data_IF_827538386283
#
_entry.id   IF_827538386283
#
_cell.length_a   1.000
_cell.length_b   1.000
_cell.length_c   1.000
_cell.angle_alpha   90.00
_cell.angle_beta   90.00
_cell.angle_gamma   90.00
#
_symmetry.space_group_name_H-M   'P 1'
#
loop_
_entity.id
_entity.type
_entity.pdbx_description
1 polymer ?
#
# COMPACT_ATOMS: atom_id res chain seq x y z
N UNK A 1 -6.31 -24.67 14.41
CA UNK A 1 -8.01 -24.97 13.03
C UNK A 1 -8.60 -23.78 13.29
N UNK A 2 -8.52 -23.33 11.91
CA UNK A 2 -9.19 -21.97 11.23
C UNK A 2 -10.56 -22.14 11.58
N UNK A 3 -11.27 -20.84 12.39
CA UNK A 3 -13.06 -20.85 12.69
C UNK A 3 -14.05 -21.17 11.49
N UNK A 4 -15.07 -21.79 11.81
CA UNK A 4 -16.10 -22.29 10.40
C UNK A 4 -16.31 -20.80 10.08
N UNK A 5 -16.77 -20.72 8.76
CA UNK A 5 -17.33 -19.40 8.29
C UNK A 5 -15.95 -18.47 8.21
N UNK A 6 -14.67 -19.13 8.10
CA UNK A 6 -13.74 -17.74 7.51
C UNK A 6 -13.77 -17.40 6.17
N UNK A 7 -14.21 -18.51 5.41
CA UNK A 7 -13.76 -18.33 3.76
C UNK A 7 -15.33 -17.26 3.16
N UNK A 8 -16.05 -17.33 3.56
CA UNK A 8 -17.09 -16.80 3.83
C UNK A 8 -17.24 -15.42 3.76
N UNK A 9 -16.39 -15.06 5.14
CA UNK A 9 -15.86 -13.88 5.75
C UNK A 9 -15.28 -12.86 5.25
N UNK A 10 -14.01 -14.06 4.73
CA UNK A 10 -13.09 -13.38 3.62
C UNK A 10 -13.61 -12.77 2.28
N UNK A 11 -14.65 -13.42 1.88
CA UNK A 11 -15.28 -13.49 0.74
C UNK A 11 -16.20 -11.67 0.93
N UNK A 12 -17.31 -12.12 2.10
CA UNK A 12 -17.33 -10.90 2.47
C UNK A 12 -16.76 -9.51 2.50
N UNK A 13 -15.49 -9.64 2.90
CA UNK A 13 -14.65 -8.35 2.72
C UNK A 13 -13.82 -8.25 1.49
N UNK A 14 -14.21 -9.05 0.30
CA UNK A 14 -13.46 -9.15 -0.75
C UNK A 14 -14.97 -7.95 -1.48
N UNK A 15 -16.32 -8.81 -1.35
CA UNK A 15 -17.19 -7.87 -1.69
C UNK A 15 -17.19 -6.75 -0.97
N UNK A 16 -16.82 -6.08 0.15
CA UNK A 16 -16.97 -5.08 0.42
C UNK A 16 -15.99 -3.80 0.23
N UNK A 17 -14.43 -4.66 -0.81
CA UNK A 17 -13.80 -3.75 -1.26
C UNK A 17 -14.23 -3.71 -2.74
N UNK A 18 -14.88 -4.14 -3.23
CA UNK A 18 -15.43 -4.26 -4.93
C UNK A 18 -16.40 -3.13 -4.91
N UNK A 19 -17.64 -3.08 -3.70
CA UNK A 19 -18.60 -2.37 -3.83
C UNK A 19 -17.67 -0.79 -3.20
N UNK A 20 -16.92 -0.75 -2.23
CA UNK A 20 -15.99 0.54 -2.31
C UNK A 20 -15.50 0.90 -3.32
N UNK A 21 -15.33 0.58 -4.45
CA UNK A 21 -14.04 0.37 -5.66
C UNK A 21 -15.35 0.62 -6.19
N UNK A 22 -16.80 0.25 -6.44
CA UNK A 22 -17.29 0.90 -7.42
C UNK A 22 -18.51 1.81 -6.90
N UNK A 23 -18.33 2.07 -5.63
CA UNK A 23 -18.82 3.45 -5.19
C UNK A 23 -18.13 4.51 -5.70
N UNK A 24 -17.12 4.36 -5.94
CA UNK A 24 -15.88 5.33 -5.91
C UNK A 24 -14.65 5.24 -7.32
N UNK A 25 -15.38 5.09 -8.33
CA UNK A 25 -14.76 4.85 -9.55
C UNK A 25 -13.69 5.91 -10.03
N UNK A 26 -13.95 7.09 -9.26
CA UNK A 26 -13.32 8.73 -9.53
C UNK A 26 -11.60 8.53 -8.84
N UNK A 27 -11.65 7.69 -7.89
CA UNK A 27 -10.85 7.20 -6.80
C UNK A 27 -9.46 6.29 -7.14
N UNK A 28 -10.20 5.23 -8.54
CA UNK A 28 -9.23 4.18 -9.20
C UNK A 28 -7.55 4.24 -9.36
N UNK A 29 -7.47 5.67 -9.53
CA UNK A 29 -5.86 6.03 -9.91
C UNK A 29 -5.14 5.94 -8.53
N UNK A 30 -6.12 6.75 -7.38
CA UNK A 30 -5.50 6.63 -6.20
C UNK A 30 -5.27 5.05 -5.86
N UNK A 31 -6.50 4.43 -5.53
CA UNK A 31 -6.65 3.03 -5.33
C UNK A 31 -5.65 2.24 -5.58
N UNK A 32 -5.07 1.98 -7.05
CA UNK A 32 -4.48 1.71 -7.73
C UNK A 32 -3.15 1.57 -7.50
N UNK A 33 -2.83 3.05 -7.38
CA UNK A 33 -1.05 3.45 -6.66
C UNK A 33 -0.51 3.15 -5.53
N UNK A 34 -1.76 3.11 -4.95
CA UNK A 34 -1.79 2.39 -2.75
C UNK A 34 -1.72 1.07 -3.23
N UNK A 35 -2.17 0.25 -3.67
CA UNK A 35 -1.77 -1.23 -4.38
C UNK A 35 -0.03 -1.07 -4.96
N UNK A 36 0.23 -0.70 -5.76
CA UNK A 36 1.85 -0.24 -6.49
C UNK A 36 2.40 -0.14 -5.72
N UNK A 37 2.56 1.04 -4.88
CA UNK A 37 3.26 1.37 -3.19
C UNK A 37 3.49 0.64 -2.35
N UNK A 38 1.97 -0.41 -1.60
CA UNK A 38 2.34 -1.96 -1.08
C UNK A 38 3.30 -2.61 -1.75
N UNK A 39 3.30 -2.83 -2.64
CA UNK A 39 3.67 -4.13 -3.51
C UNK A 39 5.52 -3.36 -3.66
N UNK A 40 5.57 -2.09 -3.75
CA UNK A 40 7.43 -2.08 -3.80
C UNK A 40 7.79 -2.37 -2.22
N UNK A 41 6.80 -1.81 -1.31
CA UNK A 41 7.14 -1.94 0.06
C UNK A 41 7.71 -3.72 0.48
N UNK A 42 6.65 -4.13 -0.36
CA UNK A 42 6.68 -6.20 -0.16
C UNK A 42 8.14 -6.77 -1.28
N UNK A 43 8.61 -5.88 -2.15
CA UNK A 43 9.53 -6.02 -2.94
C UNK A 43 11.05 -6.43 -2.34
N UNK A 44 11.11 -5.31 -1.22
CA UNK A 44 12.34 -5.34 -0.43
C UNK A 44 12.47 -6.35 0.56
N UNK A 45 11.12 -7.44 1.14
CA UNK A 45 10.96 -8.66 1.71
C UNK A 45 11.51 -9.49 0.65
N UNK A 46 11.05 -9.58 -0.56
CA UNK A 46 11.24 -10.43 -2.00
C UNK A 46 9.93 -11.23 -1.70
N UNK A 47 8.80 -10.63 -1.08
CA UNK A 47 7.42 -11.40 -1.38
C UNK A 47 6.95 -11.08 -2.62
N UNK A 48 7.37 -9.88 -3.29
CA UNK A 48 6.47 -9.88 -4.54
C UNK A 48 7.59 -9.62 -5.78
N UNK A 49 7.46 -10.58 -6.81
CA UNK A 49 7.88 -9.78 -8.10
C UNK A 49 8.08 -8.89 -8.98
N UNK A 50 9.37 -8.53 -9.60
CA UNK A 50 9.54 -7.11 -10.10
C UNK A 50 8.46 -6.97 -11.30
N UNK A 51 8.89 -8.29 -11.81
CA UNK A 51 7.51 -8.35 -13.16
C UNK A 51 5.94 -7.70 -12.50
N UNK A 52 5.29 -8.35 -10.98
CA UNK A 52 4.13 -7.68 -11.01
C UNK A 52 3.89 -6.69 -10.71
N UNK A 53 5.30 -6.00 -10.03
CA UNK A 53 5.20 -4.54 -9.93
C UNK A 53 5.26 -3.99 -11.36
N UNK A 54 5.97 -4.20 -12.44
CA UNK A 54 5.70 -3.32 -13.56
C UNK A 54 4.15 -3.92 -14.06
N UNK A 55 3.95 -4.75 -14.12
CA UNK A 55 2.34 -5.26 -14.47
C UNK A 55 1.26 -4.03 -13.56
N UNK A 56 1.43 -4.04 -12.37
CA UNK A 56 0.96 -3.21 -11.21
C UNK A 56 0.80 -1.40 -11.42
N UNK A 57 1.82 -1.28 -11.58
CA UNK A 57 2.53 0.39 -12.73
C UNK A 57 1.60 0.17 -13.80
N UNK A 58 1.86 -0.99 -14.96
CA UNK A 58 1.03 0.06 -16.02
C UNK A 58 -1.13 -0.18 -15.81
N UNK A 59 -1.11 -0.81 -14.61
CA UNK A 59 -2.24 -0.59 -13.84
C UNK A 59 -2.81 1.09 -13.46
N UNK A 60 -1.73 1.65 -13.21
CA UNK A 60 -1.60 2.64 -12.33
C UNK A 60 -1.95 3.88 -14.01
N UNK A 61 -1.24 3.35 -14.51
CA UNK A 61 -0.95 4.33 -15.82
C UNK A 61 -2.71 3.81 -16.68
N UNK A 62 -2.67 2.78 -16.70
CA UNK A 62 -4.53 2.84 -17.40
C UNK A 62 -5.42 3.39 -16.62
N UNK A 63 -4.92 3.40 -15.52
CA UNK A 63 -6.37 4.30 -14.31
C UNK A 63 -6.17 5.64 -14.33
N UNK A 64 -5.63 6.43 -15.06
CA UNK A 64 -4.58 7.58 -15.53
C UNK A 64 -5.72 8.19 -16.36
N UNK A 65 -6.80 8.26 -16.20
CA UNK A 65 -8.11 8.92 -17.14
C UNK A 65 -8.87 10.13 -16.71
N UNK A 66 -9.11 11.24 -17.49
CA UNK A 66 -10.30 11.89 -17.46
C UNK A 66 -11.11 11.19 -16.48
N UNK A 67 -11.46 12.49 -14.82
CA UNK A 67 -12.60 12.67 -13.89
C UNK A 67 -11.60 11.75 -13.06
N UNK A 68 -10.57 11.41 -12.69
CA UNK A 68 -10.06 10.70 -11.96
C UNK A 68 -9.62 12.15 -10.87
N UNK A 69 -9.87 11.86 -9.37
CA UNK A 69 -9.50 12.77 -8.53
C UNK A 69 -7.79 12.42 -8.16
N UNK A 70 -6.91 13.13 -7.50
CA UNK A 70 -6.13 12.48 -6.92
C UNK A 70 -5.85 13.58 -5.82
N UNK A 71 -7.23 13.78 -5.24
CA UNK A 71 -6.90 14.81 -3.89
C UNK A 71 -5.37 16.00 -3.66
N UNK A 72 -5.58 16.52 -2.08
CA UNK A 72 -4.38 17.66 -1.96
C UNK A 72 -3.93 16.95 -1.12
N UNK A 73 -4.08 15.72 -0.55
CA UNK A 73 -3.08 15.59 0.58
C UNK A 73 -1.27 15.26 0.51
N UNK A 74 -0.48 15.37 1.30
CA UNK A 74 0.83 14.30 1.16
C UNK A 74 0.91 13.65 0.40
N UNK A 75 0.27 12.22 0.48
CA UNK A 75 0.17 10.77 0.32
C UNK A 75 0.05 10.94 -1.42
N UNK A 76 -0.85 11.28 -1.90
CA UNK A 76 -0.95 11.70 -3.62
C UNK A 76 -0.25 12.48 -4.06
N UNK A 77 -0.07 13.56 -3.33
CA UNK A 77 1.71 14.21 -4.40
C UNK A 77 2.47 13.26 -3.90
N UNK A 78 2.96 12.44 -3.28
CA UNK A 78 3.92 11.36 -3.21
C UNK A 78 3.83 10.49 -4.18
N UNK A 79 2.77 9.65 -4.29
CA UNK A 79 2.31 9.03 -5.23
C UNK A 79 2.66 9.65 -6.55
N UNK A 80 1.58 10.52 -7.08
CA UNK A 80 2.13 11.07 -7.98
C UNK A 80 3.92 11.61 -8.67
N UNK A 81 4.66 11.63 -7.70
CA UNK A 81 6.36 11.96 -7.64
C UNK A 81 6.44 10.51 -7.61
N UNK A 82 6.24 9.77 -7.39
CA UNK A 82 6.92 8.47 -7.41
C UNK A 82 6.54 7.83 -8.92
N UNK A 83 5.28 7.82 -9.49
CA UNK A 83 4.91 7.91 -10.96
C UNK A 83 5.34 8.57 -11.52
N UNK A 84 5.96 9.54 -11.65
CA UNK A 84 7.03 10.56 -12.41
C UNK A 84 8.32 10.44 -12.37
N UNK A 85 8.70 10.07 -11.48
CA UNK A 85 10.27 9.42 -11.51
C UNK A 85 10.26 8.42 -12.21
N UNK A 86 9.33 7.51 -12.02
CA UNK A 86 9.35 6.01 -12.22
C UNK A 86 9.23 5.46 -13.38
N UNK A 87 8.26 6.86 -14.55
CA UNK A 87 8.12 6.89 -16.30
C UNK A 87 9.23 6.07 -17.07
N UNK A 88 10.54 7.24 -16.60
CA UNK A 88 11.31 7.02 -17.27
C UNK A 88 11.89 5.41 -17.39
N UNK A 89 12.04 5.10 -16.08
CA UNK A 89 13.06 3.83 -15.72
C UNK A 89 11.63 2.59 -16.22
N UNK A 90 10.62 2.88 -15.91
CA UNK A 90 9.86 1.78 -16.12
C UNK A 90 9.05 1.44 -17.11
N UNK A 91 8.99 2.91 -18.18
CA UNK A 91 7.95 2.67 -19.06
C UNK A 91 8.55 1.68 -20.72
N UNK A 92 9.47 1.64 -20.63
CA UNK A 92 10.24 0.89 -22.00
C UNK A 92 10.22 -1.12 -21.13
N UNK A 93 9.88 -1.27 -19.62
CA UNK A 93 10.45 -1.94 -19.19
C UNK A 93 8.80 -2.60 -19.34
N UNK A 94 7.63 -1.94 -19.10
CA UNK A 94 6.65 -2.11 -19.18
C UNK A 94 6.34 -2.40 -20.48
N UNK A 95 6.89 -1.51 -21.32
CA UNK A 95 6.30 -2.08 -22.97
C UNK A 95 6.41 -3.83 -23.02
N UNK A 96 7.45 -4.16 -22.66
CA UNK A 96 8.08 -5.70 -23.71
C UNK A 96 9.28 -6.09 -22.03
N UNK A 97 8.16 -6.40 -20.76
CA UNK A 97 9.44 -6.96 -19.72
C UNK A 97 10.17 -8.18 -20.19
N UNK A 98 9.63 -8.76 -20.66
CA UNK A 98 10.71 -10.27 -21.28
C UNK A 98 11.93 -9.79 -22.14
N UNK A 99 12.18 -8.43 -22.81
CA UNK A 99 12.57 -8.42 -23.61
C UNK A 99 13.92 -7.44 -23.59
N UNK A 100 13.85 -7.21 -21.90
CA UNK A 100 14.65 -6.37 -21.14
C UNK A 100 15.40 -7.18 -20.28
N UNK A 101 15.09 -8.05 -19.27
CA UNK A 101 15.98 -8.82 -18.58
C UNK A 101 15.79 -10.78 -19.06
N UNK A 102 16.40 -11.55 -18.22
CA UNK A 102 16.54 -12.44 -18.20
C UNK A 102 16.02 -13.25 -16.96
N UNK A 103 16.11 -12.55 -15.91
CA UNK A 103 15.54 -12.88 -14.65
C UNK A 103 15.09 -11.31 -14.17
N UNK A 104 13.80 -11.59 -13.17
CA UNK A 104 13.03 -11.05 -12.21
C UNK A 104 13.51 -10.26 -11.71
N UNK A 105 14.65 -10.07 -11.15
CA UNK A 105 15.53 -9.49 -10.33
C UNK A 105 16.11 -8.13 -11.14
N UNK A 106 16.40 -8.64 -12.40
CA UNK A 106 17.21 -7.75 -13.34
C UNK A 106 15.99 -6.65 -13.61
N UNK A 107 14.76 -6.84 -13.33
CA UNK A 107 13.66 -6.16 -13.65
C UNK A 107 13.51 -4.80 -13.13
N UNK A 108 14.26 -4.10 -13.23
CA UNK A 108 13.46 -2.72 -12.44
C UNK A 108 13.92 -2.27 -11.04
N UNK A 109 13.96 -3.39 -10.16
CA UNK A 109 14.34 -4.09 -8.85
C UNK A 109 14.99 -2.81 -8.10
N UNK A 110 15.87 -2.32 -8.74
CA UNK A 110 16.92 -1.47 -7.89
C UNK A 110 15.81 -0.06 -8.20
N UNK A 111 15.46 0.55 -8.95
CA UNK A 111 15.06 1.54 -9.28
C UNK A 111 13.03 1.71 -8.23
N UNK A 112 12.61 0.42 -8.41
CA UNK A 112 11.48 0.24 -7.69
C UNK A 112 11.74 0.47 -6.29
N UNK A 113 12.68 -0.34 -5.28
CA UNK A 113 13.60 -0.24 -4.03
C UNK A 113 13.44 0.96 -3.40
N UNK A 114 14.32 1.89 -4.82
CA UNK A 114 14.88 2.83 -4.33
C UNK A 114 14.06 4.19 -4.60
N UNK A 115 13.19 4.58 -5.47
CA UNK A 115 12.48 5.90 -5.79
C UNK A 115 10.98 6.15 -4.77
N UNK A 116 10.04 5.06 -4.39
CA UNK A 116 9.20 5.11 -3.51
C UNK A 116 10.02 5.40 -1.96
N UNK A 117 10.80 5.18 -1.35
CA UNK A 117 11.69 4.93 -0.54
C UNK A 117 12.12 6.39 -0.36
N UNK A 118 12.53 6.96 -1.36
CA UNK A 118 13.29 8.34 -1.23
C UNK A 118 12.32 9.13 -1.23
N UNK A 119 11.15 9.39 -2.04
CA UNK A 119 10.09 10.33 -2.56
C UNK A 119 8.84 9.98 -0.51
N UNK A 120 9.19 9.05 0.11
CA UNK A 120 7.93 8.99 0.69
C UNK A 120 8.34 8.93 2.08
N UNK A 121 9.83 8.80 2.19
CA UNK A 121 10.34 8.60 3.40
C UNK A 121 11.72 9.64 3.70
N UNK A 122 11.89 10.38 2.24
CA UNK A 122 13.45 11.22 1.86
C UNK A 122 14.80 9.88 2.31
N UNK A 123 14.68 8.80 2.41
CA UNK A 123 15.58 7.87 2.61
C UNK A 123 15.54 6.58 2.07
N UNK A 124 16.74 5.81 1.81
CA UNK A 124 16.69 4.21 1.83
C UNK A 124 17.54 3.78 2.21
N UNK A 125 16.96 2.42 2.65
CA UNK A 125 18.10 1.66 3.91
C UNK A 125 17.09 0.49 3.95
N UNK A 126 17.77 -0.56 4.91
CA UNK A 126 16.91 -1.71 4.97
C UNK A 126 15.62 -1.85 5.88
N UNK A 127 15.60 -0.91 6.59
CA UNK A 127 14.03 -0.32 7.59
C UNK A 127 13.58 1.04 7.00
N UNK A 128 13.80 0.55 5.51
CA UNK A 128 12.54 1.41 4.80
C UNK A 128 11.20 0.62 4.26
N UNK A 129 10.92 -0.38 4.33
CA UNK A 129 10.16 -0.50 4.02
C UNK A 129 8.65 -1.21 4.61
N UNK A 130 8.72 -1.38 5.75
CA UNK A 130 7.53 -1.30 6.88
C UNK A 130 7.01 0.34 6.77
N UNK A 131 7.77 1.12 7.34
CA UNK A 131 7.65 2.61 7.32
C UNK A 131 6.91 2.60 5.90
N UNK A 132 7.48 2.61 4.79
CA UNK A 132 7.05 2.90 3.59
C UNK A 132 5.52 2.05 3.40
N UNK A 133 5.01 0.97 3.86
CA UNK A 133 4.01 0.29 3.56
C UNK A 133 2.79 0.98 5.00
N UNK A 134 3.01 1.12 6.16
CA UNK A 134 2.49 2.21 7.12
C UNK A 134 1.84 3.07 6.46
N UNK A 135 2.84 3.84 6.13
CA UNK A 135 2.60 5.61 5.38
C UNK A 135 1.69 5.26 4.37
N UNK A 136 1.95 4.64 3.55
CA UNK A 136 1.34 4.12 2.43
C UNK A 136 -0.39 4.08 2.78
N UNK A 137 -0.52 2.93 3.67
CA UNK A 137 -1.63 2.43 4.09
C UNK A 137 -2.81 3.26 4.95
N UNK A 138 -1.65 4.24 5.70
CA UNK A 138 -2.32 5.39 6.22
C UNK A 138 -2.90 6.59 5.22
N UNK A 139 -1.51 7.34 3.88
CA UNK A 139 -2.29 8.10 3.74
C UNK A 139 -3.29 8.10 2.68
N UNK A 140 -3.38 6.40 2.24
CA UNK A 140 -4.36 5.47 1.17
C UNK A 140 -5.98 5.96 2.16
N UNK A 141 -5.40 5.41 3.01
CA UNK A 141 -6.94 5.29 3.82
C UNK A 141 -7.43 6.64 4.31
N UNK A 142 -6.95 7.77 4.59
CA UNK A 142 -7.28 9.45 5.02
C UNK A 142 -7.51 9.90 3.84
N UNK A 143 -7.24 9.34 2.17
CA UNK A 143 -7.50 9.60 1.06
C UNK A 143 -8.99 8.72 0.33
N UNK A 144 -9.40 8.30 1.26
CA UNK A 144 -10.29 7.15 0.96
C UNK A 144 -10.29 6.66 -0.04
N UNK A 145 -9.22 6.13 -0.50
CA UNK A 145 -8.84 5.31 -1.42
C UNK A 145 -8.93 3.86 -1.66
N UNK A 146 -8.45 3.27 -0.49
CA UNK A 146 -9.21 1.87 0.15
C UNK A 146 -9.65 2.09 1.31
N UNK A 147 -10.13 0.81 1.67
CA UNK A 147 -10.76 0.33 2.92
C UNK A 147 -9.85 0.48 3.82
N UNK A 148 -10.48 0.61 5.16
CA UNK A 148 -9.93 0.39 6.29
C UNK A 148 -9.01 -0.81 6.45
N UNK A 149 -9.85 -2.31 6.07
CA UNK A 149 -9.40 -3.54 5.87
C UNK A 149 -8.08 -3.79 5.14
N UNK A 150 -8.50 -2.83 3.96
CA UNK A 150 -7.48 -3.27 2.86
C UNK A 150 -6.08 -2.23 3.34
N UNK A 151 -6.11 -0.77 4.23
CA UNK A 151 -5.10 -0.77 4.55
C UNK A 151 -4.47 -1.99 6.05
N UNK A 152 -5.42 -2.18 6.83
CA UNK A 152 -4.63 -3.38 7.85
C UNK A 152 -4.10 -4.57 7.12
N UNK A 153 -4.39 -4.71 5.91
CA UNK A 153 -4.15 -6.15 5.42
C UNK A 153 -2.62 -5.22 4.65
N UNK A 154 -2.50 -4.39 4.48
CA UNK A 154 -1.41 -3.94 3.55
C UNK A 154 -0.34 -4.03 5.21
N UNK A 155 -0.81 -2.73 6.24
CA UNK A 155 0.56 -3.20 7.17
C UNK A 155 0.77 -4.70 8.19
N UNK A 156 -0.47 -5.58 8.09
CA UNK A 156 -0.32 -6.96 8.49
C UNK A 156 0.60 -7.76 7.26
N UNK A 157 0.67 -7.22 6.16
CA UNK A 157 1.51 -7.82 5.34
C UNK A 157 2.85 -7.89 5.70
N UNK A 158 3.15 -6.47 5.38
CA UNK A 158 4.67 -5.76 5.68
C UNK A 158 5.00 -6.33 7.11
N UNK A 159 4.24 -6.24 7.97
CA UNK A 159 4.37 -6.45 9.47
C UNK A 159 4.58 -8.39 9.69
N UNK A 160 4.64 -8.60 8.71
CA UNK A 160 5.10 -10.35 8.85
C UNK A 160 6.43 -10.64 8.79
N UNK A 161 7.17 -9.72 8.26
CA UNK A 161 8.69 -10.07 7.95
C UNK A 161 9.13 -9.09 9.41
N UNK A 162 8.55 -7.62 9.59
CA UNK A 162 8.92 -7.32 10.88
C UNK A 162 8.01 -7.28 12.13
N UNK A 163 7.77 -8.18 12.95
CA UNK A 163 6.52 -8.39 13.79
C UNK A 163 7.19 -7.89 14.65
N UNK A 164 7.98 -7.00 15.22
CA UNK A 164 8.32 -6.20 16.31
C UNK A 164 8.35 -4.98 16.32
N UNK A 165 7.87 -4.58 15.20
CA UNK A 165 7.30 -3.01 15.00
C UNK A 165 6.31 -2.91 16.21
N UNK A 166 6.62 -1.72 16.82
CA UNK A 166 5.52 -1.47 17.72
C UNK A 166 4.17 -1.62 17.40
N UNK A 167 3.66 -0.95 16.40
CA UNK A 167 2.13 -0.88 15.94
C UNK A 167 1.96 -2.58 15.91
N UNK A 168 2.20 -3.36 15.54
CA UNK A 168 1.79 -4.66 15.31
C UNK A 168 1.07 -5.27 16.00
N UNK A 169 1.45 -5.20 17.49
CA UNK A 169 0.22 -5.84 18.16
C UNK A 169 -1.38 -5.56 18.15
N UNK A 170 -1.08 -3.90 17.54
CA UNK A 170 -2.57 -3.13 17.80
C UNK A 170 -3.53 -3.68 16.37
N UNK A 171 -2.59 -3.21 15.49
CA UNK A 171 -2.64 -4.14 13.90
C UNK A 171 -3.59 -5.15 13.73
N UNK A 172 -2.89 -6.34 14.33
CA UNK A 172 -2.78 -7.67 14.17
C UNK A 172 -4.55 -8.14 15.23
N UNK A 173 -4.60 -7.60 16.50
CA UNK A 173 -5.79 -6.94 16.93
C UNK A 173 -7.09 -6.80 16.31
N UNK A 174 -6.55 -5.73 15.65
CA UNK A 174 -7.59 -4.77 14.98
C UNK A 174 -8.58 -5.90 14.04
N UNK A 175 -7.23 -6.33 13.05
CA UNK A 175 -7.64 -7.28 11.73
C UNK A 175 -8.51 -8.54 12.42
N UNK A 176 -7.80 -8.70 13.12
CA UNK A 176 -8.88 -9.97 13.75
C UNK A 176 -10.25 -9.72 14.10
N UNK A 177 -10.54 -8.44 15.32
CA UNK A 177 -11.54 -8.20 15.64
C UNK A 177 -12.57 -7.66 14.23
N UNK A 178 -12.06 -6.98 13.70
CA UNK A 178 -12.83 -6.64 12.06
C UNK A 178 -13.42 -7.51 11.20
N UNK A 179 -12.73 -8.48 10.99
CA UNK A 179 -12.65 -10.47 10.29
C UNK A 179 -14.01 -10.61 11.57
N UNK A 180 -13.47 -10.53 12.54
CA UNK A 180 -14.35 -11.97 13.47
C UNK A 180 -15.93 -11.00 13.99
N UNK A 181 -16.34 -9.54 13.80
CA UNK A 181 -17.34 -8.81 14.48
C UNK A 181 -17.66 -8.12 12.71
N UNK A 182 -18.66 -8.69 11.64
CA UNK A 182 -19.32 -7.93 11.29
C UNK A 182 -20.00 -6.38 11.11
N UNK A 183 -21.16 -6.88 12.70
CA UNK A 183 -21.74 -5.82 12.66
C UNK A 183 -21.43 -4.57 13.06
N UNK A 184 -19.76 -4.34 14.09
CA UNK A 184 -18.63 -3.09 14.50
C UNK A 184 -17.75 -2.63 13.21
N UNK A 185 -17.69 -3.69 12.08
CA UNK A 185 -16.68 -2.95 11.14
C UNK A 185 -16.66 -1.51 10.86
N UNK A 186 -17.98 -0.36 11.25
CA UNK A 186 -18.21 0.59 11.10
C UNK A 186 -16.91 1.34 12.16
N UNK A 187 -17.45 0.94 13.51
CA UNK A 187 -16.12 1.53 14.48
C UNK A 187 -15.04 1.11 14.38
N UNK A 188 -14.85 -0.09 14.21
CA UNK A 188 -13.31 -0.48 13.79
C UNK A 188 -13.17 0.24 13.04
N UNK A 189 -13.86 0.64 11.85
CA UNK A 189 -12.54 1.41 10.61
C UNK A 189 -12.62 2.69 11.15
N UNK A 190 -13.39 3.40 12.24
CA UNK A 190 -13.04 4.56 13.37
C UNK A 190 -11.91 4.52 13.39
N UNK A 191 -11.51 3.38 14.24
CA UNK A 191 -10.14 3.19 15.47
C UNK A 191 -9.37 2.68 14.43
N UNK A 192 -9.22 2.17 13.39
CA UNK A 192 -7.99 1.98 12.43
C UNK A 192 -7.62 3.13 11.85
N UNK A 193 -8.55 3.94 11.40
CA UNK A 193 -7.76 4.96 10.73
C UNK A 193 -7.16 5.77 11.71
N UNK A 194 -7.72 6.06 13.22
CA UNK A 194 -7.14 6.95 14.36
C UNK A 194 -5.71 6.13 14.63
N UNK A 195 -5.96 4.72 14.88
CA UNK A 195 -4.58 4.12 15.09
C UNK A 195 -3.51 4.74 13.77
N UNK A 196 -3.77 4.39 12.53
CA UNK A 196 -2.89 4.61 11.16
C UNK A 196 -2.33 6.01 11.29
N UNK A 197 -3.57 6.96 11.62
CA UNK A 197 -2.87 8.23 11.97
C UNK A 197 -2.03 8.60 12.90
N UNK A 198 -2.42 8.12 14.12
CA UNK A 198 -1.29 8.29 15.53
C UNK A 198 -0.04 7.47 15.10
N UNK A 199 0.48 6.35 14.52
CA UNK A 199 1.56 5.87 14.41
C UNK A 199 2.14 6.60 12.50
N UNK A 200 1.35 7.23 12.49
CA UNK A 200 2.24 8.14 11.00
C UNK A 200 2.86 9.60 11.56
N UNK A 201 2.12 10.14 12.72
CA UNK A 201 2.56 11.43 13.47
C UNK A 201 3.77 11.25 14.17
N UNK A 202 3.17 9.78 14.94
CA UNK A 202 4.84 9.28 15.74
C UNK A 202 6.16 9.10 14.79
N UNK A 203 5.74 8.23 13.30
CA UNK A 203 6.99 8.11 12.84
C UNK A 203 7.66 9.24 12.15
N UNK A 204 6.32 9.95 11.88
CA UNK A 204 7.30 11.54 11.09
C UNK A 204 7.75 12.16 12.28
N UNK A 205 7.44 11.93 13.32
CA UNK A 205 8.01 13.20 14.63
C UNK A 205 9.37 12.41 14.77
N UNK A 206 9.62 10.99 14.81
CA UNK A 206 11.00 10.16 15.51
C UNK A 206 12.16 10.49 14.12
N UNK A 207 11.58 10.63 13.02
CA UNK A 207 12.65 10.97 11.48
C UNK A 207 12.89 11.83 12.03
N UNK A 208 11.96 13.54 12.29
CA UNK A 208 12.70 15.51 12.68
C UNK A 208 13.62 15.17 13.64
N UNK A 209 13.20 13.91 14.71
CA UNK A 209 14.40 13.85 15.87
C UNK A 209 15.75 13.46 15.79
N UNK A 210 15.84 12.26 14.30
CA UNK A 210 17.02 11.62 14.10
C UNK A 210 18.21 12.45 13.22
N UNK A 211 17.95 13.38 13.13
CA UNK A 211 18.90 14.04 11.98
C UNK A 211 19.56 15.11 13.16
#
# INVERSE_FOLDING_TARGET
MRPPGLRRRIDELRREQQRHAAAHPEREWLRTAARFLHGCALLGYGDVGATSLVQAYQRVLAADRPGQQRGSGTWPRHALEIMRQLHQPLHEVAAQPQRHAARDDQIATPVLLRVPATVVLGRTGPDTHFPLALLNAAGALAQHAITAYEALTFVCAAGHYEPDHAPMPSMRALRTRYEDHPAQRPALATEISTHLRSFEADLRQRWRTAT
#
